data_IF_623571666838
#
_entry.id   IF_623571666838
#
_cell.length_a   1.000
_cell.length_b   1.000
_cell.length_c   1.000
_cell.angle_alpha   90.00
_cell.angle_beta   90.00
_cell.angle_gamma   90.00
#
_symmetry.space_group_name_H-M   'P 1'
#
loop_
_entity.id
_entity.type
_entity.pdbx_description
1 polymer ?
#
# COMPACT_ATOMS: atom_id res chain seq x y z
N UNK A 1 -1.65 -15.54 8.50
CA UNK A 1 -1.08 -14.10 8.41
C UNK A 1 0.45 -14.51 9.18
N UNK A 2 1.20 -13.66 8.22
CA UNK A 2 2.56 -13.57 8.59
C UNK A 2 2.84 -12.32 9.61
N UNK A 3 3.47 -13.09 10.75
CA UNK A 3 4.24 -12.29 11.80
C UNK A 3 4.97 -11.71 11.02
N UNK A 4 5.45 -10.08 11.10
CA UNK A 4 6.60 -9.83 10.51
C UNK A 4 7.12 -8.49 12.20
N UNK A 5 8.39 -9.00 12.33
CA UNK A 5 9.09 -8.10 13.36
C UNK A 5 8.90 -6.76 12.24
N UNK A 6 8.63 -6.06 12.17
CA UNK A 6 8.54 -4.81 11.42
C UNK A 6 8.06 -3.71 12.02
N UNK A 7 8.79 -2.47 11.96
CA UNK A 7 8.98 -0.95 11.99
C UNK A 7 8.02 -0.72 11.35
N UNK A 8 7.35 0.32 11.14
CA UNK A 8 7.20 1.26 10.13
C UNK A 8 7.71 2.62 10.68
N UNK A 9 8.51 2.92 9.69
CA UNK A 9 9.21 4.45 10.46
C UNK A 9 8.30 5.75 9.76
N UNK A 10 7.90 5.79 8.62
CA UNK A 10 7.29 6.93 7.88
C UNK A 10 6.13 6.23 7.02
N UNK A 11 4.85 7.06 7.38
CA UNK A 11 3.79 6.93 6.53
C UNK A 11 3.09 8.54 6.32
N UNK A 12 3.50 9.04 5.30
CA UNK A 12 3.28 9.95 4.57
C UNK A 12 1.44 10.19 4.66
N UNK A 13 0.96 11.25 4.94
CA UNK A 13 -0.36 10.99 4.93
C UNK A 13 -0.45 12.37 3.59
N UNK A 14 -1.35 12.19 2.45
CA UNK A 14 -1.77 13.27 1.87
C UNK A 14 -3.09 13.30 1.32
N UNK A 15 -3.65 14.39 1.54
CA UNK A 15 -5.15 14.63 1.07
C UNK A 15 -5.18 14.39 -1.09
N UNK A 16 -6.60 13.36 -0.54
CA UNK A 16 -6.60 13.26 -2.15
C UNK A 16 -7.09 14.59 -3.00
N UNK A 17 -6.52 14.73 -4.05
CA UNK A 17 -6.30 15.91 -5.03
C UNK A 17 -6.46 15.49 -6.38
N UNK A 18 -7.81 15.20 -6.98
CA UNK A 18 -7.76 14.57 -8.33
C UNK A 18 -6.72 14.13 -8.72
N UNK A 19 -5.87 13.18 -8.47
CA UNK A 19 -4.53 12.67 -8.71
C UNK A 19 -5.34 11.31 -9.16
N UNK A 20 -5.23 11.17 -10.34
CA UNK A 20 -5.49 10.09 -11.05
C UNK A 20 -4.49 8.61 -10.42
N UNK A 21 -5.05 7.83 -9.12
CA UNK A 21 -4.59 6.93 -8.59
C UNK A 21 -4.34 5.60 -9.06
N UNK A 22 -4.99 5.59 -10.03
CA UNK A 22 -5.07 4.44 -11.03
C UNK A 22 -4.22 4.13 -12.09
N UNK A 23 -3.45 4.67 -12.22
CA UNK A 23 -2.05 4.90 -12.98
C UNK A 23 -0.61 5.38 -12.66
N UNK A 24 -0.16 4.91 -11.40
CA UNK A 24 0.81 5.25 -10.88
C UNK A 24 2.33 4.30 -10.41
N UNK A 25 3.20 4.46 -10.72
CA UNK A 25 4.51 3.63 -10.84
C UNK A 25 4.78 3.28 -9.26
N UNK A 26 5.01 2.05 -8.59
CA UNK A 26 5.46 1.71 -7.82
C UNK A 26 6.95 1.30 -7.24
N UNK A 27 7.71 1.37 -6.52
CA UNK A 27 9.07 0.40 -6.19
C UNK A 27 8.78 0.15 -4.79
N UNK A 28 9.55 -0.91 -4.57
CA UNK A 28 9.99 -1.62 -3.28
C UNK A 28 11.15 -1.99 -3.37
N UNK A 29 12.03 -1.14 -2.63
CA UNK A 29 13.25 -1.67 -2.56
C UNK A 29 14.41 -1.80 -1.35
N UNK A 30 15.31 -2.95 -1.48
CA UNK A 30 15.91 -3.01 0.10
C UNK A 30 17.03 -2.86 -0.67
N UNK A 31 18.01 -1.95 -0.38
CA UNK A 31 19.85 -1.62 -0.86
C UNK A 31 20.42 -2.48 -0.14
N UNK A 32 20.21 -2.54 0.60
CA UNK A 32 21.24 -3.83 1.75
C UNK A 32 21.83 -5.14 1.38
N UNK A 33 20.42 -5.98 0.29
CA UNK A 33 20.63 -6.65 -0.50
C UNK A 33 20.11 -6.63 -1.91
N UNK A 34 20.60 -5.58 -2.39
CA UNK A 34 19.95 -5.26 -4.11
C UNK A 34 18.90 -5.80 -4.51
N UNK A 35 17.68 -5.54 -3.52
CA UNK A 35 16.09 -6.13 -3.43
C UNK A 35 15.26 -4.77 -4.34
N UNK A 36 15.00 -5.25 -5.67
CA UNK A 36 13.89 -3.68 -6.02
C UNK A 36 13.02 -4.75 -7.11
N UNK A 37 11.83 -4.18 -6.60
CA UNK A 37 10.49 -4.92 -7.01
C UNK A 37 9.61 -3.15 -7.85
N UNK A 38 9.49 -3.58 -8.90
CA UNK A 38 8.45 -2.55 -9.85
C UNK A 38 6.85 -2.91 -9.87
N UNK A 39 5.87 -1.64 -9.81
CA UNK A 39 4.55 -1.91 -9.99
C UNK A 39 3.81 -1.07 -9.88
N UNK A 40 2.96 -0.98 -10.12
CA UNK A 40 1.67 0.34 -10.93
C UNK A 40 0.66 -0.26 -9.92
N UNK A 41 -0.37 0.88 -9.74
CA UNK A 41 -1.27 1.10 -9.31
C UNK A 41 -2.82 0.59 -9.75
N UNK A 42 -2.43 0.07 -11.04
CA UNK A 42 -3.45 -0.36 -11.76
C UNK A 42 -3.60 -1.76 -11.58
N UNK A 43 -2.35 -2.67 -11.09
CA UNK A 43 -2.95 -4.17 -10.72
C UNK A 43 -3.57 -4.25 -9.62
N UNK A 44 -4.21 -3.19 -9.09
CA UNK A 44 -4.64 -3.47 -7.55
C UNK A 44 -6.36 -3.36 -7.91
N UNK A 45 -6.95 -4.26 -8.56
CA UNK A 45 -8.00 -4.50 -8.71
C UNK A 45 -8.83 -3.54 -10.05
N UNK A 46 -7.13 -3.44 -10.96
CA UNK A 46 -7.50 -2.09 -12.13
C UNK A 46 -7.85 -0.65 -11.93
N UNK A 47 -8.19 -0.31 -10.55
CA UNK A 47 -8.08 0.69 -9.81
C UNK A 47 -8.23 0.53 -8.36
N UNK A 48 -7.35 1.37 -6.96
CA UNK A 48 -7.57 0.92 -5.91
C UNK A 48 -8.72 1.53 -5.50
N UNK A 49 -9.58 2.48 -6.36
CA UNK A 49 -10.70 3.10 -6.19
C UNK A 49 -11.81 1.75 -6.19
N UNK A 50 -11.72 1.24 -6.83
CA UNK A 50 -12.69 0.19 -7.03
C UNK A 50 -12.80 -0.88 -5.57
N UNK A 51 -11.28 -0.81 -5.04
CA UNK A 51 -10.95 -1.99 -3.80
C UNK A 51 -11.76 -0.93 -2.76
N UNK A 52 -11.67 0.40 -2.85
CA UNK A 52 -12.54 1.36 -1.79
C UNK A 52 -14.14 1.12 -2.36
N UNK A 53 -14.64 1.31 -3.34
CA UNK A 53 -16.11 1.00 -3.58
C UNK A 53 -16.34 -0.25 -3.10
N UNK A 54 -15.67 -1.24 -3.11
CA UNK A 54 -16.35 -2.73 -2.74
C UNK A 54 -16.26 -2.62 -1.17
N UNK A 55 -15.67 -2.35 -0.47
CA UNK A 55 -15.36 -1.75 1.02
C UNK A 55 -16.43 -0.99 1.28
N UNK A 56 -16.99 -0.12 1.07
CA UNK A 56 -17.89 0.97 0.90
C UNK A 56 -19.63 0.51 0.67
N UNK A 57 -19.04 -0.32 -0.49
CA UNK A 57 -20.66 -1.64 -0.52
C UNK A 57 -21.44 -2.38 0.39
N UNK A 58 -19.98 -3.16 0.60
CA UNK A 58 -19.99 -3.78 1.95
C UNK A 58 -20.69 -3.55 3.05
N UNK A 59 -19.95 -2.68 3.70
CA UNK A 59 -20.43 -1.94 4.75
C UNK A 59 -21.77 -1.33 4.72
N UNK A 60 -22.41 -0.98 3.86
CA UNK A 60 -23.68 -0.15 3.13
C UNK A 60 -24.85 -1.51 3.59
N UNK A 61 -24.14 -2.78 2.45
CA UNK A 61 -24.99 -4.12 2.53
C UNK A 61 -25.18 -4.87 3.47
N UNK A 62 -24.02 -4.40 4.83
CA UNK A 62 -24.16 -5.43 5.93
C UNK A 62 -24.43 -4.64 7.19
N UNK A 63 -24.85 -3.42 6.80
CA UNK A 63 -25.57 -2.24 7.91
C UNK A 63 -24.05 -2.07 8.92
N UNK A 64 -22.96 -1.99 8.58
CA UNK A 64 -21.63 -1.80 9.63
C UNK A 64 -21.67 -0.47 10.20
N UNK A 65 -22.03 0.07 11.49
CA UNK A 65 -21.95 1.53 11.93
C UNK A 65 -20.47 2.01 11.58
N UNK A 66 -20.00 2.84 11.15
CA UNK A 66 -18.61 3.54 11.24
C UNK A 66 -18.97 5.02 11.79
N UNK A 67 -18.31 4.97 12.60
CA UNK A 67 -18.44 6.20 13.61
C UNK A 67 -17.08 7.29 13.55
N UNK A 68 -16.17 6.38 13.30
CA UNK A 68 -14.80 6.78 13.38
C UNK A 68 -14.08 6.40 11.95
N UNK A 69 -12.77 7.30 11.93
CA UNK A 69 -11.85 7.39 10.71
C UNK A 69 -11.43 6.03 10.73
N UNK A 70 -11.50 5.48 9.54
CA UNK A 70 -10.88 3.75 9.16
C UNK A 70 -9.68 3.98 8.20
N UNK A 71 -8.94 2.65 8.15
CA UNK A 71 -8.05 2.69 6.72
C UNK A 71 -8.45 1.37 6.54
N UNK A 72 -8.42 1.66 4.64
CA UNK A 72 -8.69 0.53 4.01
C UNK A 72 -7.57 0.14 3.23
N UNK A 73 -6.99 -0.66 3.31
CA UNK A 73 -6.00 -1.41 2.47
C UNK A 73 -6.42 -2.04 0.97
N UNK A 74 -6.02 -1.72 -0.38
CA UNK A 74 -6.96 -1.86 -1.12
C UNK A 74 -6.02 -2.83 -2.17
N UNK A 75 -4.97 -3.16 -1.65
CA UNK A 75 -4.37 -4.42 -1.84
C UNK A 75 -2.66 -3.98 -2.60
N UNK A 76 -1.88 -5.03 -3.08
CA UNK A 76 -0.61 -4.82 -3.23
C UNK A 76 -0.58 -4.67 -4.87
N UNK A 77 0.43 -3.68 -4.87
CA UNK A 77 0.61 -2.89 -6.60
C UNK A 77 1.96 -3.92 -7.03
N UNK A 78 2.48 -4.55 -6.12
CA UNK A 78 3.76 -5.37 -6.49
C UNK A 78 3.63 -6.94 -6.54
N UNK A 79 2.33 -7.36 -6.21
CA UNK A 79 2.05 -8.84 -5.75
C UNK A 79 2.97 -8.95 -4.36
N UNK A 80 3.00 -10.34 -4.42
CA UNK A 80 3.98 -10.56 -3.06
C UNK A 80 5.65 -10.50 -3.24
N UNK A 81 5.84 -9.96 -2.22
CA UNK A 81 7.11 -9.47 -2.24
C UNK A 81 7.57 -10.25 -0.98
N UNK A 82 8.75 -10.85 -1.73
CA UNK A 82 9.44 -11.89 -0.45
C UNK A 82 9.89 -11.05 0.44
N UNK A 83 10.61 -11.44 1.51
CA UNK A 83 11.36 -10.72 2.58
C UNK A 83 12.72 -11.56 2.69
N UNK A 84 14.02 -10.94 1.91
CA UNK A 84 14.82 -11.57 1.38
C UNK A 84 16.16 -11.73 2.08
N UNK A 85 16.28 -10.68 3.12
CA UNK A 85 16.50 -9.91 3.90
C UNK A 85 16.37 -9.22 4.86
N UNK A 86 16.69 -9.07 5.94
CA UNK A 86 16.90 -8.13 6.77
C UNK A 86 17.30 -6.55 6.71
N UNK A 87 17.00 -5.53 7.15
CA UNK A 87 17.39 -4.59 6.43
C UNK A 87 16.12 -2.95 6.30
N UNK A 88 16.15 -2.29 5.67
CA UNK A 88 15.45 -1.14 5.83
C UNK A 88 14.72 -1.07 4.31
N UNK A 89 13.05 -1.74 4.02
CA UNK A 89 12.16 -1.63 2.73
C UNK A 89 11.67 -0.09 2.48
N UNK A 90 12.01 0.43 1.46
CA UNK A 90 11.07 1.48 0.85
C UNK A 90 10.50 1.15 0.11
N UNK A 91 9.41 1.73 0.17
CA UNK A 91 7.81 1.24 -0.74
C UNK A 91 7.80 3.32 -0.83
N UNK A 92 7.61 3.09 -2.53
CA UNK A 92 7.23 5.07 -2.80
C UNK A 92 6.45 4.04 -4.07
N UNK A 93 5.64 5.04 -4.07
CA UNK A 93 4.21 5.44 -5.03
C UNK A 93 4.20 6.94 -5.51
N UNK A 94 4.44 6.86 -6.57
CA UNK A 94 4.73 8.05 -7.64
C UNK A 94 3.80 9.49 -7.44
N UNK A 95 4.32 10.28 -7.57
CA UNK A 95 3.40 11.44 -6.44
C UNK A 95 2.42 11.39 -5.48
N UNK A 96 2.57 10.53 -4.56
CA UNK A 96 2.31 10.12 -3.56
C UNK A 96 3.15 9.96 -2.33
N UNK A 97 4.49 9.62 -3.01
CA UNK A 97 5.57 9.56 -1.51
C UNK A 97 6.38 8.65 -1.25
N UNK A 98 6.75 8.18 0.10
CA UNK A 98 7.73 7.13 0.36
C UNK A 98 6.76 6.56 1.93
N UNK A 99 7.07 5.23 1.99
CA UNK A 99 7.01 4.57 3.39
C UNK A 99 8.05 4.02 3.71
N UNK A 100 8.62 3.56 4.81
CA UNK A 100 10.05 3.03 5.47
C UNK A 100 9.20 1.77 6.27
N UNK A 101 10.16 0.80 6.25
CA UNK A 101 9.53 -0.10 7.23
C UNK A 101 11.27 -1.16 7.40
N UNK A 102 11.23 -0.76 8.46
CA UNK A 102 12.49 -1.80 8.69
C UNK A 102 12.32 -3.29 9.65
N UNK A 103 12.86 -4.76 8.56
CA UNK A 103 12.71 -5.94 9.02
C UNK A 103 14.03 -6.74 9.79
N UNK A 104 13.68 -6.79 11.03
CA UNK A 104 14.60 -6.98 12.13
C UNK A 104 15.12 -8.96 11.97
#
# INVERSE_FOLDING_TARGET
>A
WFWCKCKILDRPKKKYKKINIGNLKTNITNKKIKQSVDGNTNTVFINPLNSLKFVLNKIKKDKINIDKDFWVFTGSTVGVVPINGNGLYIGKIDKLGTAKAVIN
#
